data_IF_504346931284
#
_entry.id   IF_504346931284
#
_cell.length_a   1.000
_cell.length_b   1.000
_cell.length_c   1.000
_cell.angle_alpha   90.00
_cell.angle_beta   90.00
_cell.angle_gamma   90.00
#
_symmetry.space_group_name_H-M   'P 1'
#
loop_
_entity.id
_entity.type
_entity.pdbx_description
1 polymer ?
#
# COMPACT_ATOMS: atom_id res chain seq x y z
N UNK A 1 -9.06 36.53 6.57
CA UNK A 1 -7.56 35.90 6.15
C UNK A 1 -7.80 34.47 6.15
N UNK A 2 -7.92 34.25 4.64
CA UNK A 2 -7.42 32.38 4.75
C UNK A 2 -6.50 31.97 5.14
N UNK A 3 -6.78 31.03 5.85
CA UNK A 3 -5.36 30.02 6.98
C UNK A 3 -5.06 29.17 5.71
N UNK A 4 -4.56 29.49 4.84
CA UNK A 4 -3.50 28.41 4.28
C UNK A 4 -2.61 28.13 4.71
N UNK A 5 -2.98 26.40 4.81
CA UNK A 5 -1.97 25.34 5.54
C UNK A 5 -0.78 25.18 4.64
N UNK A 6 0.44 25.62 5.31
CA UNK A 6 1.50 25.36 5.20
C UNK A 6 1.83 24.04 4.51
N UNK A 7 2.32 23.42 3.34
CA UNK A 7 2.55 22.59 2.88
C UNK A 7 3.88 22.08 2.98
N UNK A 8 3.44 20.87 3.35
CA UNK A 8 4.99 19.81 3.97
C UNK A 8 6.21 20.39 2.77
N UNK A 9 7.72 20.62 3.79
CA UNK A 9 8.64 20.46 3.26
C UNK A 9 9.02 19.58 2.10
N UNK A 10 8.83 18.26 2.02
CA UNK A 10 9.20 16.90 1.28
C UNK A 10 7.91 16.79 0.28
N UNK A 11 8.52 16.09 -0.32
CA UNK A 11 7.95 15.16 -1.28
C UNK A 11 7.95 13.70 -1.74
N UNK A 12 7.52 13.12 -2.96
CA UNK A 12 7.52 11.94 -2.68
C UNK A 12 8.12 11.68 -4.42
N UNK A 13 9.10 11.56 -5.07
CA UNK A 13 9.15 11.31 -6.18
C UNK A 13 9.05 9.37 -6.71
N UNK A 14 8.45 8.92 -7.36
CA UNK A 14 7.55 7.80 -7.60
C UNK A 14 9.02 7.29 -8.51
N UNK A 15 8.59 5.85 -9.18
CA UNK A 15 8.99 5.32 -9.76
C UNK A 15 9.01 4.84 -11.18
N UNK A 16 8.47 6.42 -11.64
CA UNK A 16 8.06 6.78 -13.22
C UNK A 16 8.70 7.94 -13.31
N UNK A 17 8.93 8.77 -12.03
CA UNK A 17 9.43 9.85 -12.44
C UNK A 17 8.82 10.56 -11.89
N UNK A 18 7.46 10.92 -11.44
CA UNK A 18 6.28 11.26 -11.31
C UNK A 18 6.92 11.90 -9.94
N UNK A 19 5.93 13.19 -9.57
CA UNK A 19 6.38 13.91 -7.78
C UNK A 19 4.92 13.90 -6.71
N UNK A 20 4.76 13.58 -5.94
CA UNK A 20 3.58 13.56 -4.98
C UNK A 20 4.06 14.98 -3.91
N UNK A 21 2.42 14.77 -3.13
CA UNK A 21 2.42 15.28 -1.68
C UNK A 21 2.51 13.67 -0.95
N UNK A 22 3.04 14.31 0.12
CA UNK A 22 3.13 13.38 1.18
C UNK A 22 1.43 12.83 2.08
N UNK A 23 1.57 11.68 2.26
CA UNK A 23 0.44 11.26 3.36
C UNK A 23 0.83 11.69 4.42
N UNK A 24 -0.43 11.57 5.70
CA UNK A 24 -0.24 11.83 7.17
C UNK A 24 0.76 11.04 8.17
N UNK A 25 0.78 9.56 7.70
CA UNK A 25 1.36 8.54 8.20
C UNK A 25 3.36 8.89 7.35
N UNK A 26 3.16 9.43 6.16
CA UNK A 26 4.66 9.50 5.55
C UNK A 26 5.39 10.81 6.14
N UNK A 27 4.30 12.01 6.67
CA UNK A 27 4.61 12.99 7.44
C UNK A 27 5.27 12.94 8.42
N UNK A 28 4.11 11.49 9.30
CA UNK A 28 4.57 11.78 10.97
C UNK A 28 5.80 11.15 10.80
N UNK A 29 6.20 9.52 9.64
CA UNK A 29 7.40 9.17 9.44
C UNK A 29 8.96 10.04 9.48
N UNK A 30 8.26 10.74 8.74
CA UNK A 30 9.57 12.21 8.31
C UNK A 30 9.88 12.98 9.73
N UNK A 31 8.98 12.81 10.55
CA UNK A 31 9.29 14.07 11.47
C UNK A 31 9.45 12.85 12.79
N UNK A 32 9.54 11.52 12.87
CA UNK A 32 9.88 11.02 13.83
C UNK A 32 11.57 10.74 13.74
N UNK A 33 12.18 10.85 15.08
CA UNK A 33 13.77 11.02 15.48
C UNK A 33 14.18 9.59 15.21
N UNK A 34 15.34 9.79 14.42
CA UNK A 34 16.35 8.16 14.54
C UNK A 34 16.94 8.28 14.44
N UNK A 35 17.99 7.80 15.51
CA UNK A 35 19.35 7.30 15.49
C UNK A 35 20.41 7.01 14.65
N UNK A 36 21.10 8.29 14.49
CA UNK A 36 22.06 7.90 13.18
C UNK A 36 22.35 6.58 12.28
N UNK A 37 22.79 5.74 13.32
CA UNK A 37 22.90 4.17 12.71
C UNK A 37 21.41 3.42 12.73
N UNK A 38 20.50 3.91 12.76
CA UNK A 38 19.33 3.11 12.69
C UNK A 38 18.64 2.71 11.08
N UNK A 39 18.30 1.80 10.73
CA UNK A 39 18.19 1.04 9.43
C UNK A 39 16.71 0.93 9.22
N UNK A 40 16.05 1.88 10.09
CA UNK A 40 14.59 2.80 9.63
C UNK A 40 15.01 3.93 9.33
N UNK A 41 15.80 4.56 9.28
CA UNK A 41 15.91 6.23 8.34
C UNK A 41 15.24 6.18 7.10
N UNK A 42 14.31 7.17 6.92
CA UNK A 42 14.18 7.32 5.77
C UNK A 42 14.50 8.17 4.41
N UNK A 43 15.16 7.45 3.59
CA UNK A 43 16.03 7.98 2.38
C UNK A 43 15.56 9.14 1.63
N UNK A 44 16.15 10.08 1.72
CA UNK A 44 15.90 11.44 1.51
C UNK A 44 17.01 12.03 0.21
N UNK A 45 16.62 12.10 -0.71
CA UNK A 45 17.27 12.38 -1.77
C UNK A 45 18.16 13.82 -1.80
N UNK A 46 19.38 14.26 -1.98
CA UNK A 46 20.01 15.24 -2.49
C UNK A 46 19.32 16.24 -3.72
N UNK A 47 18.88 15.55 -4.86
CA UNK A 47 18.32 15.78 -6.05
C UNK A 47 17.41 15.28 -6.51
N UNK A 48 16.58 15.32 -7.49
CA UNK A 48 15.93 15.19 -8.59
C UNK A 48 16.61 13.63 -9.05
N UNK A 49 17.86 13.93 -9.58
CA UNK A 49 18.13 12.56 -10.87
C UNK A 49 19.01 11.61 -9.78
N UNK A 50 19.29 11.94 -8.38
CA UNK A 50 19.71 10.71 -7.94
C UNK A 50 18.93 9.98 -7.76
N UNK A 51 20.04 8.75 -8.15
CA UNK A 51 19.28 7.08 -8.02
C UNK A 51 19.35 6.64 -6.79
N UNK A 52 19.06 5.91 -6.53
CA UNK A 52 19.10 4.78 -5.29
C UNK A 52 20.21 3.73 -6.02
N UNK A 53 20.90 2.93 -4.83
CA UNK A 53 21.99 1.68 -5.07
C UNK A 53 21.26 0.72 -6.45
N UNK A 54 20.24 0.54 -6.07
CA UNK A 54 19.60 -0.23 -7.33
C UNK A 54 18.84 0.45 -8.64
N UNK A 55 19.03 1.44 -9.01
CA UNK A 55 19.05 2.23 -10.35
C UNK A 55 17.47 3.47 -10.29
N UNK A 56 17.10 2.75 -9.12
CA UNK A 56 15.52 3.81 -9.22
C UNK A 56 15.31 5.16 -8.66
N UNK A 57 14.54 5.79 -9.43
CA UNK A 57 14.74 7.22 -9.01
C UNK A 57 13.86 7.52 -8.12
N UNK A 58 13.35 6.51 -7.32
CA UNK A 58 12.02 7.09 -5.91
C UNK A 58 13.04 7.41 -4.88
N UNK A 59 12.03 7.93 -4.23
CA UNK A 59 12.20 8.48 -2.38
C UNK A 59 12.17 9.72 -2.77
N UNK A 60 12.38 10.26 -1.00
CA UNK A 60 11.95 11.67 -0.44
C UNK A 60 12.49 12.87 -0.87
N UNK A 61 11.80 13.65 -1.31
CA UNK A 61 12.71 14.85 -1.93
C UNK A 61 12.34 16.27 -1.18
N UNK A 62 13.21 16.98 -1.10
CA UNK A 62 12.55 18.84 -0.25
C UNK A 62 12.27 19.32 -1.36
N UNK A 63 10.90 20.20 -1.14
CA UNK A 63 10.20 20.82 -2.49
C UNK A 63 10.85 21.07 -3.09
N UNK A 64 11.98 22.45 -2.92
CA UNK A 64 12.55 23.23 -3.82
C UNK A 64 13.54 22.32 -4.48
N UNK A 65 14.23 21.06 -4.55
CA UNK A 65 14.78 20.24 -5.53
C UNK A 65 13.79 19.56 -6.40
N UNK A 66 13.09 19.88 -6.63
CA UNK A 66 11.83 19.16 -7.61
C UNK A 66 11.87 20.48 -9.02
N UNK A 67 12.21 19.67 -10.08
CA UNK A 67 12.50 20.35 -11.42
C UNK A 67 10.66 20.96 -11.80
N UNK A 68 11.89 22.57 -11.86
CA UNK A 68 10.79 23.68 -11.92
C UNK A 68 9.37 23.72 -13.11
N UNK A 69 9.14 22.80 -14.21
CA UNK A 69 8.34 21.57 -15.33
C UNK A 69 7.37 21.33 -14.28
N UNK A 70 7.48 20.59 -13.63
CA UNK A 70 6.93 19.32 -13.13
C UNK A 70 5.68 19.57 -12.12
N UNK A 71 4.35 18.93 -12.37
CA UNK A 71 3.42 19.60 -11.45
C UNK A 71 3.87 18.22 -10.14
N UNK A 72 3.84 18.95 -8.92
CA UNK A 72 3.62 17.90 -7.90
C UNK A 72 1.77 18.03 -7.85
N UNK A 73 1.87 16.96 -8.35
CA UNK A 73 0.11 16.36 -7.85
C UNK A 73 0.04 16.14 -6.45
N UNK A 74 -0.75 17.10 -6.07
CA UNK A 74 -1.39 16.51 -4.64
C UNK A 74 -2.09 15.25 -4.50
N UNK A 75 -1.66 14.53 -4.26
CA UNK A 75 -2.62 12.98 -4.25
C UNK A 75 -2.40 12.25 -2.99
N UNK A 76 -3.50 11.56 -2.47
CA UNK A 76 -3.99 10.23 -2.20
C UNK A 76 -3.40 9.53 -2.79
N UNK A 77 -2.91 9.90 -3.89
CA UNK A 77 -2.35 8.39 -4.84
C UNK A 77 -1.00 8.06 -3.59
N UNK A 78 -1.21 6.84 -3.47
CA UNK A 78 0.02 6.02 -2.73
C UNK A 78 0.38 5.23 -4.18
N UNK A 79 1.42 5.50 -4.60
CA UNK A 79 1.81 4.67 -5.69
C UNK A 79 3.06 3.37 -4.54
N UNK A 80 2.49 2.33 -3.64
CA UNK A 80 3.09 1.53 -3.34
C UNK A 80 3.79 0.51 -4.53
N UNK A 81 5.29 0.91 -4.03
CA UNK A 81 5.85 -0.72 -4.21
C UNK A 81 4.85 -1.12 -3.52
N UNK A 82 4.76 -3.04 -4.61
CA UNK A 82 4.09 -3.94 -4.26
C UNK A 82 4.46 -5.34 -2.45
N UNK A 83 5.51 -3.98 -2.15
CA UNK A 83 6.01 -4.31 -1.16
C UNK A 83 5.89 -4.15 0.13
N UNK A 84 4.11 -3.15 -0.05
CA UNK A 84 3.96 -3.00 1.56
C UNK A 84 2.29 -3.08 1.76
N UNK A 85 1.37 -3.51 2.79
CA UNK A 85 0.33 -3.80 3.48
C UNK A 85 -0.27 -2.40 2.91
N UNK A 86 -1.83 -2.52 2.29
CA UNK A 86 -2.64 -1.37 2.44
C UNK A 86 -3.37 -1.83 2.78
N UNK A 87 -4.23 -0.69 3.98
CA UNK A 87 -5.27 -0.62 4.67
C UNK A 87 -6.21 -1.02 3.50
N UNK A 88 -7.45 -1.96 4.27
CA UNK A 88 -9.03 -1.90 3.11
C UNK A 88 -9.62 -0.94 2.90
N UNK A 89 -9.36 0.35 4.20
CA UNK A 89 -10.47 1.55 3.73
C UNK A 89 -9.67 2.70 3.58
N UNK A 90 -8.29 2.32 3.09
CA UNK A 90 -7.68 3.17 2.27
C UNK A 90 -8.36 3.59 1.19
N UNK A 91 -8.39 4.94 0.11
CA UNK A 91 -9.06 4.92 -1.21
C UNK A 91 -7.41 5.44 -1.93
N UNK A 92 -7.33 5.66 -3.23
CA UNK A 92 -7.42 6.46 -3.98
C UNK A 92 -5.48 6.04 -4.25
N UNK A 93 -5.42 4.15 -3.90
CA UNK A 93 -4.19 3.34 -4.04
C UNK A 93 -4.02 3.21 -5.16
N UNK A 94 -2.66 3.07 -5.72
CA UNK A 94 -2.20 3.01 -7.32
C UNK A 94 -0.90 1.95 -6.95
N UNK A 95 -0.85 1.09 -7.79
CA UNK A 95 0.29 -0.38 -7.83
C UNK A 95 0.81 -0.30 -9.23
N UNK A 96 2.57 -0.35 -9.25
CA UNK A 96 2.70 -0.53 -10.47
C UNK A 96 2.33 -2.66 -9.95
N UNK A 97 2.14 -2.95 -11.16
CA UNK A 97 1.91 -4.57 -11.45
C UNK A 97 2.42 -5.54 -12.70
N UNK A 98 3.91 -5.83 -12.78
CA UNK A 98 4.49 -6.70 -14.06
C UNK A 98 3.40 -7.32 -14.13
N UNK A 99 3.38 -8.43 -15.71
CA UNK A 99 3.00 -9.47 -15.80
C UNK A 99 3.16 -10.04 -14.83
N UNK A 100 2.12 -11.30 -14.53
CA UNK A 100 2.27 -12.14 -13.77
C UNK A 100 1.11 -12.49 -12.91
N UNK A 101 0.96 -13.78 -12.02
CA UNK A 101 0.05 -13.69 -10.74
C UNK A 101 0.54 -13.69 -9.74
N UNK A 102 -0.87 -12.98 -8.83
CA UNK A 102 0.01 -12.20 -7.79
C UNK A 102 -1.35 -13.43 -6.56
N UNK A 103 -0.37 -13.79 -5.43
CA UNK A 103 -1.42 -13.90 -3.92
C UNK A 103 -1.72 -12.77 -3.31
N UNK A 104 -3.06 -12.11 -2.68
CA UNK A 104 -3.67 -11.55 -2.23
C UNK A 104 -3.96 -12.00 -0.94
N UNK A 105 -3.08 -11.36 0.03
CA UNK A 105 -3.42 -11.99 1.26
C UNK A 105 -3.82 -10.73 2.28
N UNK A 106 -4.61 -11.18 3.72
CA UNK A 106 -5.22 -10.27 4.59
C UNK A 106 -4.22 -10.43 5.89
N UNK A 107 -3.60 -9.56 6.18
CA UNK A 107 -2.83 -9.55 7.34
C UNK A 107 -3.71 -9.66 9.04
N UNK A 108 -2.87 -9.86 10.26
CA UNK A 108 -3.97 -9.94 11.18
C UNK A 108 -3.84 -11.45 11.85
N UNK A 109 -4.17 -12.84 11.11
CA UNK A 109 -4.83 -13.76 11.08
C UNK A 109 -5.28 -14.56 10.63
N UNK A 110 -5.23 -16.23 11.11
CA UNK A 110 -5.65 -17.45 10.31
C UNK A 110 -6.80 -17.75 10.01
N UNK A 111 -7.75 -17.19 10.76
CA UNK A 111 -9.27 -17.38 10.52
C UNK A 111 -10.26 -16.20 10.14
N UNK A 112 -9.90 -16.38 8.76
CA UNK A 112 -10.66 -15.28 7.66
C UNK A 112 -11.82 -15.51 7.16
N UNK A 113 -13.21 -14.92 7.00
CA UNK A 113 -14.13 -14.88 6.49
C UNK A 113 -14.72 -13.79 5.44
N UNK A 114 -14.42 -13.70 4.29
CA UNK A 114 -14.04 -13.26 3.46
C UNK A 114 -15.55 -12.45 3.06
N UNK A 115 -16.76 -13.20 2.88
CA UNK A 115 -18.28 -12.90 2.79
C UNK A 115 -18.07 -12.20 1.63
N UNK A 116 -18.53 -11.19 1.05
CA UNK A 116 -18.62 -10.30 -0.17
C UNK A 116 -17.94 -9.10 -0.33
N UNK A 117 -16.68 -8.97 0.60
CA UNK A 117 -15.47 -8.68 0.04
C UNK A 117 -15.05 -8.79 -0.80
N UNK A 118 -14.55 -7.81 -2.05
CA UNK A 118 -13.70 -7.46 -3.42
C UNK A 118 -13.11 -6.68 -3.16
N UNK A 119 -11.95 -6.77 -4.26
CA UNK A 119 -11.15 -5.97 -4.55
C UNK A 119 -11.56 -5.59 -6.31
N UNK A 120 -11.47 -4.73 -6.84
CA UNK A 120 -10.61 -4.19 -8.40
C UNK A 120 -9.82 -3.36 -8.31
N UNK A 121 -8.72 -4.09 -9.62
CA UNK A 121 -7.43 -3.36 -10.31
C UNK A 121 -7.86 -2.56 -11.61
N UNK A 122 -8.32 -1.00 -11.28
CA UNK A 122 -8.25 -0.27 -12.70
C UNK A 122 -7.06 -0.07 -13.48
N UNK A 123 -6.68 -0.12 -14.60
CA UNK A 123 -5.28 0.26 -14.99
C UNK A 123 -5.59 1.69 -15.75
N UNK A 124 -4.59 2.29 -15.00
CA UNK A 124 -4.18 3.46 -15.87
C UNK A 124 -4.19 4.53 -16.76
N UNK A 125 -3.65 3.32 -17.56
CA UNK A 125 -3.80 3.82 -19.06
C UNK A 125 -4.98 3.57 -19.96
N UNK A 126 -5.65 2.62 -19.95
CA UNK A 126 -6.15 1.78 -20.41
C UNK A 126 -7.66 1.77 -20.19
N UNK A 127 -7.81 2.24 -18.81
CA UNK A 127 -9.05 2.09 -17.64
C UNK A 127 -9.68 0.81 -17.64
N UNK A 128 -9.08 -0.69 -18.08
CA UNK A 128 -9.31 -1.82 -17.70
C UNK A 128 -9.43 -2.26 -16.55
N UNK A 129 -10.33 -2.35 -15.91
CA UNK A 129 -10.78 -3.31 -14.62
C UNK A 129 -10.17 -4.80 -14.88
N UNK A 130 -9.56 -5.42 -13.64
CA UNK A 130 -9.23 -6.47 -13.80
C UNK A 130 -9.57 -6.71 -11.82
N UNK A 131 -10.69 -8.07 -12.03
CA UNK A 131 -11.11 -8.28 -10.45
C UNK A 131 -10.20 -9.92 -9.68
N UNK A 132 -9.66 -10.07 -8.71
CA UNK A 132 -9.28 -11.45 -8.52
C UNK A 132 -10.03 -12.43 -8.19
N UNK A 133 -9.78 -13.65 -8.28
CA UNK A 133 -10.34 -14.37 -7.86
C UNK A 133 -10.27 -15.06 -6.74
N UNK A 134 -11.60 -15.33 -5.99
CA UNK A 134 -11.44 -16.02 -4.81
C UNK A 134 -10.47 -17.36 -4.97
N UNK A 135 -9.82 -17.67 -4.12
CA UNK A 135 -8.74 -18.75 -3.85
C UNK A 135 -9.40 -20.41 -3.16
N UNK A 136 -9.42 -20.77 -3.63
CA UNK A 136 -9.94 -22.39 -2.93
C UNK A 136 -8.73 -22.75 -2.12
N UNK A 137 -7.38 -22.51 -2.86
CA UNK A 137 -6.34 -22.78 -1.96
C UNK A 137 -5.74 -21.85 -0.73
N UNK A 138 -6.64 -22.01 -0.04
CA UNK A 138 -5.97 -21.05 1.01
C UNK A 138 -4.85 -21.37 2.16
N UNK A 139 -4.06 -20.95 1.65
CA UNK A 139 -2.72 -20.90 2.69
C UNK A 139 -1.90 -20.08 3.66
N UNK A 140 -1.95 -20.57 4.99
CA UNK A 140 -1.37 -19.57 6.01
C UNK A 140 0.34 -19.26 5.84
N UNK A 141 0.65 -18.06 6.72
CA UNK A 141 1.71 -17.66 6.01
C UNK A 141 2.42 -16.11 6.91
N UNK A 142 3.23 -16.21 7.14
CA UNK A 142 3.96 -15.09 8.11
C UNK A 142 4.48 -14.17 7.18
N UNK A 143 3.87 -12.42 6.91
CA UNK A 143 4.57 -11.61 6.32
C UNK A 143 4.65 -10.26 7.06
N UNK A 144 5.36 -9.36 6.88
CA UNK A 144 5.97 -8.20 7.54
C UNK A 144 5.29 -8.52 9.18
N UNK A 145 6.42 -9.70 9.69
CA UNK A 145 6.00 -9.93 11.03
C UNK A 145 4.49 -10.14 11.29
N UNK A 146 3.66 -10.34 10.96
CA UNK A 146 2.25 -10.53 10.55
C UNK A 146 1.81 -11.72 10.22
N UNK A 147 0.70 -12.55 10.94
CA UNK A 147 -0.39 -13.39 10.08
C UNK A 147 -0.89 -13.18 9.18
N UNK A 148 -0.80 -13.64 7.98
CA UNK A 148 -1.35 -13.73 6.87
C UNK A 148 -1.64 -14.71 6.08
N UNK A 149 -3.28 -14.30 5.87
CA UNK A 149 -3.84 -15.76 4.63
C UNK A 149 -4.09 -15.25 3.78
N UNK A 150 -3.90 -16.35 2.33
CA UNK A 150 -4.36 -16.16 1.19
C UNK A 150 -5.73 -16.26 1.12
N UNK A 151 -6.62 -15.06 0.69
CA UNK A 151 -8.11 -14.98 0.27
C UNK A 151 -8.38 -15.14 -1.14
N UNK A 152 -7.49 -14.17 -2.30
CA UNK A 152 -7.48 -14.16 -3.62
C UNK A 152 -5.90 -14.58 -4.48
N UNK A 153 -6.32 -15.22 -5.71
CA UNK A 153 -5.52 -14.92 -6.28
C UNK A 153 -5.87 -13.93 -7.94
N UNK A 154 -4.69 -12.64 -8.26
CA UNK A 154 -4.97 -11.66 -9.19
C UNK A 154 -4.15 -12.63 -10.84
N UNK A 155 -4.26 -12.33 -11.10
CA UNK A 155 -3.56 -12.70 -12.92
C UNK A 155 -3.52 -11.65 -13.53
N UNK A 156 -2.55 -10.64 -13.87
CA UNK A 156 -2.02 -9.99 -14.37
C UNK A 156 -1.62 -9.93 -16.26
N UNK A 157 -2.04 -9.70 -17.26
CA UNK A 157 -1.60 -9.54 -18.21
C UNK A 157 -0.66 -8.80 -19.31
N UNK A 158 -0.59 -7.87 -18.35
CA UNK A 158 -0.09 -6.43 -18.74
C UNK A 158 0.66 -5.70 -18.02
N UNK A 159 2.12 -5.25 -18.18
CA UNK A 159 2.84 -4.62 -17.11
C UNK A 159 1.88 -3.23 -16.99
N UNK A 160 1.65 -2.67 -15.98
CA UNK A 160 0.94 -1.19 -15.75
C UNK A 160 0.67 -0.80 -14.11
N UNK A 161 0.64 0.51 -14.03
CA UNK A 161 -0.06 1.26 -13.00
C UNK A 161 -1.40 0.89 -12.62
N UNK A 162 -2.13 0.60 -12.04
CA UNK A 162 -3.45 0.37 -11.45
C UNK A 162 -4.01 0.66 -10.16
N UNK A 163 -5.38 1.17 -10.13
CA UNK A 163 -5.75 1.85 -9.21
C UNK A 163 -6.25 0.79 -8.70
N UNK A 164 -6.52 0.90 -7.16
CA UNK A 164 -7.35 0.02 -6.46
C UNK A 164 -8.06 -0.09 -5.67
N UNK A 165 -9.28 -0.22 -5.69
CA UNK A 165 -10.98 0.05 -5.06
C UNK A 165 -11.17 -1.44 -4.16
N UNK A 166 -11.76 -1.07 -2.99
CA UNK A 166 -12.08 -2.01 -1.96
C UNK A 166 -13.53 -1.95 -1.93
N UNK A 167 -13.92 -2.62 -1.95
CA UNK A 167 -15.56 -3.33 -1.84
C UNK A 167 -15.96 -3.78 -0.74
N UNK A 168 -17.02 -3.71 0.02
CA UNK A 168 -17.93 -4.47 1.04
C UNK A 168 -16.76 -4.80 2.30
N UNK A 169 -15.51 -3.51 2.64
CA UNK A 169 -15.18 -3.55 3.59
C UNK A 169 -15.50 -4.50 4.41
N UNK A 170 -16.31 -3.79 5.14
CA UNK A 170 -17.41 -4.60 6.45
C UNK A 170 -17.46 -6.00 6.34
N UNK A 171 -17.49 -6.71 5.28
CA UNK A 171 -17.73 -8.02 5.06
C UNK A 171 -16.35 -9.05 5.41
N UNK A 172 -14.94 -8.27 5.23
CA UNK A 172 -14.20 -9.32 5.81
C UNK A 172 -14.14 -9.08 6.92
N UNK A 173 -13.63 -10.24 7.81
CA UNK A 173 -13.49 -10.62 9.26
C UNK A 173 -12.32 -11.35 9.28
N UNK A 174 -11.63 -10.58 10.39
CA UNK A 174 -10.33 -11.79 10.52
C UNK A 174 -10.20 -11.88 12.06
N UNK A 175 -9.41 -13.35 12.20
CA UNK A 175 -9.07 -13.59 14.30
C UNK A 175 -7.99 -14.39 13.84
N UNK A 176 -7.47 -13.69 14.96
CA UNK A 176 -6.00 -14.35 15.28
C UNK A 176 -5.90 -15.65 15.51
N UNK A 177 -6.67 -16.41 15.93
CA UNK A 177 -6.63 -18.42 16.16
C UNK A 177 -7.95 -18.89 14.91
N UNK A 178 -7.15 -20.35 14.77
CA UNK A 178 -8.16 -21.11 14.04
C UNK A 178 -8.72 -21.47 15.28
N UNK A 179 -8.42 -22.17 16.32
CA UNK A 179 -8.59 -23.01 17.47
C UNK A 179 -10.14 -23.10 17.85
N UNK A 180 -10.87 -24.31 17.86
CA UNK A 180 -12.36 -24.24 18.73
C UNK A 180 -12.56 -23.61 19.83
N UNK A 181 -11.49 -23.79 20.59
CA UNK A 181 -12.15 -23.47 22.38
C UNK A 181 -11.05 -21.98 22.45
N UNK A 182 -10.42 -21.48 21.89
CA UNK A 182 -9.98 -20.02 21.59
C UNK A 182 -10.66 -19.21 20.97
N UNK A 183 -11.67 -19.51 20.23
CA UNK A 183 -12.92 -18.86 19.59
C UNK A 183 -13.84 -18.32 20.52
N UNK A 184 -14.36 -18.96 21.50
CA UNK A 184 -15.36 -17.84 22.45
C UNK A 184 -14.90 -16.85 23.14
N UNK A 185 -13.47 -16.30 23.02
CA UNK A 185 -13.00 -15.03 23.67
C UNK A 185 -11.94 -14.09 23.01
N UNK A 186 -11.64 -14.93 21.87
CA UNK A 186 -10.90 -13.74 21.13
C UNK A 186 -11.97 -13.25 20.07
N UNK A 187 -12.00 -11.74 20.42
CA UNK A 187 -12.66 -10.37 19.39
C UNK A 187 -12.10 -10.33 18.08
N UNK A 188 -12.78 -10.03 16.97
CA UNK A 188 -12.53 -10.20 16.16
C UNK A 188 -11.67 -8.69 15.91
N UNK A 189 -10.49 -8.87 14.86
CA UNK A 189 -9.97 -7.71 14.56
C UNK A 189 -10.57 -6.74 13.79
N UNK A 190 -10.45 -5.33 14.92
CA UNK A 190 -11.13 -4.04 14.13
C UNK A 190 -11.04 -3.94 12.85
N UNK A 191 -12.20 -3.92 11.99
CA UNK A 191 -12.07 -4.24 10.47
C UNK A 191 -11.78 -2.92 9.95
N UNK A 192 -11.06 -2.00 10.62
CA UNK A 192 -10.64 -0.39 10.42
C UNK A 192 -8.84 -1.06 10.32
N UNK A 193 -8.70 -1.85 11.18
CA UNK A 193 -6.85 -2.13 11.15
C UNK A 193 -6.50 -3.14 10.13
N UNK A 194 -7.37 -3.81 9.53
CA UNK A 194 -7.20 -4.98 8.61
C UNK A 194 -6.62 -4.58 6.76
N UNK A 195 -5.22 -4.87 6.89
CA UNK A 195 -4.34 -4.88 5.48
C UNK A 195 -4.59 -5.72 4.65
N UNK A 196 -3.98 -5.27 3.47
CA UNK A 196 -4.35 -6.09 2.68
C UNK A 196 -2.76 -6.58 1.79
N UNK A 197 -1.72 -7.36 1.71
CA UNK A 197 -0.66 -7.52 0.88
C UNK A 197 -1.22 -8.24 -0.42
N UNK A 198 -0.54 -7.93 -1.42
CA UNK A 198 -0.26 -8.13 -2.52
C UNK A 198 1.37 -8.56 -3.02
N UNK A 199 1.24 -9.97 -3.37
CA UNK A 199 3.19 -10.98 -3.73
C UNK A 199 2.97 -11.88 -4.02
#
# INVERSE_FOLDING_TARGET
>A
MKSGKEKFKYVYVENDGTVRELNKDEIEYLQTEFEPTDGARPYVKNSYNQLTPNKKILGFLHRSKVLKEMEIINTDLRYTEMRFPIGIYESNIAIELPVGSYSIKVLGGWSVSVGDFSIQFRNKENGKTITPRLTKWKFQSYEFGERAKKIMTLDNAERGIYYIEFKNQKKLKVKHSNLFITRLFKQELPNEKLKIWIG
#
